data_IF_326511783523
#
_entry.id   IF_326511783523
#
_cell.length_a   1.000
_cell.length_b   1.000
_cell.length_c   1.000
_cell.angle_alpha   90.00
_cell.angle_beta   90.00
_cell.angle_gamma   90.00
#
_symmetry.space_group_name_H-M   'P 1'
#
loop_
_entity.id
_entity.type
_entity.pdbx_description
1 polymer ?
#
# COMPACT_ATOMS: atom_id res chain seq x y z
N UNK A 1 23.97 -9.16 -1.26
CA UNK A 1 24.85 -8.10 -0.41
C UNK A 1 24.23 -6.93 -0.40
N UNK A 2 24.49 -6.29 -1.69
CA UNK A 2 24.59 -4.62 -1.99
C UNK A 2 23.15 -4.10 -1.80
N UNK A 3 21.40 -5.29 -2.05
CA UNK A 3 20.58 -4.18 -1.57
C UNK A 3 20.41 -4.25 -0.26
N UNK A 4 21.57 -5.26 0.56
CA UNK A 4 21.08 -4.81 2.08
C UNK A 4 21.82 -4.00 2.50
N UNK A 5 23.10 -3.40 1.91
CA UNK A 5 23.79 -2.08 2.02
C UNK A 5 23.31 -0.88 1.71
N UNK A 6 22.10 -1.37 0.37
CA UNK A 6 21.79 -0.09 0.45
C UNK A 6 20.27 0.55 1.04
N UNK A 7 20.42 -0.76 1.08
CA UNK A 7 18.90 -0.21 2.42
C UNK A 7 19.64 0.67 4.08
N UNK A 8 20.33 -0.23 3.75
CA UNK A 8 21.08 -0.10 5.45
C UNK A 8 21.39 1.75 5.41
N UNK A 9 22.10 2.14 4.02
CA UNK A 9 22.24 3.57 3.95
C UNK A 9 21.31 4.08 4.20
N UNK A 10 20.66 3.98 3.25
CA UNK A 10 19.15 5.13 3.54
C UNK A 10 18.42 4.60 4.59
N UNK A 11 18.15 3.51 5.81
CA UNK A 11 18.18 3.84 6.89
C UNK A 11 18.94 4.38 7.87
N UNK A 12 20.57 5.06 7.75
CA UNK A 12 21.17 5.69 8.45
C UNK A 12 20.97 6.89 7.91
N UNK A 13 20.73 6.93 6.95
CA UNK A 13 20.10 8.51 6.29
C UNK A 13 18.98 9.20 6.93
N UNK A 14 17.99 8.55 7.82
CA UNK A 14 16.57 8.57 7.78
C UNK A 14 17.10 8.66 9.57
N UNK A 15 18.24 8.08 10.08
CA UNK A 15 18.52 8.53 11.47
C UNK A 15 19.41 9.94 11.95
N UNK A 16 20.28 10.10 11.33
CA UNK A 16 21.40 10.84 10.58
C UNK A 16 20.99 12.26 9.87
N UNK A 17 19.89 12.61 9.98
CA UNK A 17 19.97 14.10 8.84
C UNK A 17 21.03 15.15 8.32
N UNK A 18 22.48 15.07 9.53
CA UNK A 18 23.30 15.84 9.23
C UNK A 18 24.32 15.43 8.37
N UNK A 19 23.95 13.85 8.37
CA UNK A 19 25.14 13.25 6.64
C UNK A 19 23.69 12.35 5.90
N UNK A 20 22.82 12.58 5.83
CA UNK A 20 21.84 12.27 5.08
C UNK A 20 22.19 12.44 3.71
N UNK A 21 22.94 13.40 3.04
CA UNK A 21 23.79 13.03 1.71
C UNK A 21 24.58 12.02 1.43
N UNK A 22 25.47 12.11 2.58
CA UNK A 22 26.79 11.25 2.49
C UNK A 22 25.63 9.63 2.01
N UNK A 23 25.08 9.53 3.34
CA UNK A 23 24.40 7.93 3.48
C UNK A 23 23.13 7.82 1.88
N UNK A 24 22.86 8.76 1.47
CA UNK A 24 21.81 8.80 0.35
C UNK A 24 23.03 8.24 -0.54
N UNK A 25 23.79 8.95 -1.31
CA UNK A 25 25.28 8.57 -2.14
C UNK A 25 25.43 7.25 -2.21
N UNK A 26 25.77 6.96 -1.15
CA UNK A 26 26.25 5.49 -0.52
C UNK A 26 25.51 4.36 -0.92
N UNK A 27 23.99 4.44 -0.33
CA UNK A 27 22.62 3.69 -0.86
C UNK A 27 22.73 3.85 -2.33
N UNK A 28 22.76 5.11 -3.00
CA UNK A 28 22.68 4.67 -4.60
C UNK A 28 23.37 4.08 -5.31
N UNK A 29 25.21 4.13 -4.73
CA UNK A 29 26.10 3.13 -5.28
C UNK A 29 26.26 1.83 -5.12
N UNK A 30 25.70 1.10 -3.91
CA UNK A 30 25.06 0.31 -3.58
C UNK A 30 23.92 -0.37 -4.74
N UNK A 31 22.96 0.46 -4.47
CA UNK A 31 21.42 0.22 -5.24
C UNK A 31 21.99 0.11 -6.93
N UNK A 32 22.99 0.69 -7.79
CA UNK A 32 23.53 0.41 -8.98
C UNK A 32 23.64 -0.72 -9.40
N UNK A 33 24.72 -1.42 -8.15
CA UNK A 33 25.55 -3.13 -8.14
C UNK A 33 24.60 -3.78 -7.98
N UNK A 34 23.24 -3.87 -7.39
CA UNK A 34 22.02 -4.45 -6.76
C UNK A 34 21.26 -4.64 -8.04
N UNK A 35 20.94 -3.52 -8.83
CA UNK A 35 19.77 -3.35 -9.73
C UNK A 35 20.89 -4.54 -11.28
N UNK A 36 21.93 -3.89 -11.21
CA UNK A 36 22.76 -4.66 -12.80
C UNK A 36 22.73 -5.93 -12.05
N UNK A 37 22.97 -6.55 -11.15
CA UNK A 37 23.06 -8.29 -10.53
C UNK A 37 21.70 -8.86 -10.52
N UNK A 38 20.51 -7.78 -10.82
CA UNK A 38 19.17 -8.09 -10.56
C UNK A 38 18.78 -8.47 -11.96
N UNK A 39 19.69 -7.45 -12.86
CA UNK A 39 19.26 -8.03 -14.01
C UNK A 39 19.66 -8.71 -14.93
N UNK A 40 21.09 -8.98 -14.51
CA UNK A 40 21.83 -9.95 -15.32
C UNK A 40 20.98 -11.82 -14.67
N UNK A 41 20.73 -12.00 -13.35
CA UNK A 41 20.26 -12.78 -12.80
C UNK A 41 18.40 -13.13 -12.93
N UNK A 42 17.97 -12.10 -13.24
CA UNK A 42 16.92 -12.49 -13.44
C UNK A 42 16.01 -13.46 -14.43
N UNK A 43 16.74 -14.22 -15.84
CA UNK A 43 16.64 -14.81 -16.56
C UNK A 43 16.89 -16.59 -16.24
N UNK A 44 17.81 -16.45 -14.67
CA UNK A 44 18.10 -17.98 -14.61
C UNK A 44 17.97 -17.97 -13.29
N UNK A 45 16.36 -17.72 -12.76
CA UNK A 45 15.94 -18.22 -11.51
C UNK A 45 15.32 -19.88 -11.19
N UNK A 46 16.31 -20.10 -10.47
CA UNK A 46 16.55 -21.60 -10.28
C UNK A 46 15.75 -22.08 -8.30
N UNK A 47 15.43 -23.11 -7.84
CA UNK A 47 15.19 -23.65 -6.60
C UNK A 47 16.18 -23.20 -5.80
N UNK A 48 17.77 -22.87 -6.13
CA UNK A 48 18.36 -22.45 -4.87
C UNK A 48 18.72 -21.60 -4.99
N UNK A 49 18.26 -20.16 -5.85
CA UNK A 49 18.70 -18.90 -6.14
C UNK A 49 17.59 -17.78 -5.99
N UNK A 50 16.26 -18.71 -6.00
CA UNK A 50 14.95 -18.17 -6.23
C UNK A 50 14.93 -17.30 -4.85
N UNK A 51 15.37 -17.34 -3.89
CA UNK A 51 15.32 -16.26 -2.18
C UNK A 51 16.09 -15.38 -2.35
N UNK A 52 17.25 -15.51 -2.60
CA UNK A 52 18.09 -14.33 -3.23
C UNK A 52 17.75 -13.20 -4.03
N UNK A 53 16.66 -13.82 -5.11
CA UNK A 53 16.59 -12.81 -6.07
C UNK A 53 15.21 -12.55 -5.34
N UNK A 54 14.42 -12.87 -4.98
CA UNK A 54 13.07 -12.18 -3.94
C UNK A 54 13.22 -11.25 -3.55
N UNK A 55 14.33 -11.61 -2.23
CA UNK A 55 15.04 -10.71 -1.11
C UNK A 55 15.82 -9.09 -1.63
N UNK A 56 16.28 -9.49 -2.76
CA UNK A 56 16.77 -8.19 -3.48
C UNK A 56 15.57 -7.59 -4.00
N UNK A 57 15.10 -8.49 -5.12
CA UNK A 57 13.89 -7.72 -5.79
C UNK A 57 12.78 -6.26 -4.14
N UNK A 58 12.66 -7.22 -2.84
CA UNK A 58 12.13 -7.06 -2.42
C UNK A 58 12.91 -5.49 -1.74
N UNK A 59 14.02 -5.62 -1.81
CA UNK A 59 15.10 -4.19 -0.94
C UNK A 59 15.12 -3.45 -2.16
N UNK A 60 14.82 -3.95 -3.76
CA UNK A 60 15.21 -2.42 -4.69
C UNK A 60 13.68 -2.34 -4.97
N UNK A 61 12.77 -2.57 -4.16
CA UNK A 61 11.75 -2.18 -4.21
C UNK A 61 11.40 -1.00 -2.90
N UNK A 62 11.80 -1.59 -2.03
CA UNK A 62 11.85 -0.33 -0.50
C UNK A 62 13.06 0.54 -0.91
N UNK A 63 13.73 0.16 -1.76
CA UNK A 63 14.94 1.59 -1.58
C UNK A 63 13.90 2.70 -2.54
N UNK A 64 13.28 2.16 -4.26
CA UNK A 64 12.82 2.92 -5.12
C UNK A 64 11.44 3.57 -4.37
N UNK A 65 10.70 3.31 -3.23
CA UNK A 65 10.02 3.66 -2.41
C UNK A 65 10.32 5.00 -1.78
N UNK A 66 11.43 4.65 -1.07
CA UNK A 66 12.01 5.61 0.00
C UNK A 66 12.48 6.81 -0.96
N UNK A 67 13.15 6.74 -2.38
CA UNK A 67 13.69 7.72 -3.29
C UNK A 67 12.72 8.60 -3.85
N UNK A 68 11.86 8.43 -4.11
CA UNK A 68 10.32 9.03 -4.60
C UNK A 68 10.12 9.73 -3.53
N UNK A 69 10.14 9.20 -2.13
CA UNK A 69 9.48 10.78 -1.19
C UNK A 69 10.57 11.25 -0.71
N UNK A 70 11.94 11.03 -0.59
CA UNK A 70 13.23 11.12 -0.38
C UNK A 70 14.29 11.14 -1.61
N UNK A 71 13.96 12.29 -2.26
CA UNK A 71 15.06 12.04 -3.28
C UNK A 71 16.25 12.54 -3.24
N UNK A 72 17.37 11.51 -3.99
CA UNK A 72 18.22 11.41 -3.84
C UNK A 72 19.00 12.96 -4.52
N UNK A 73 20.25 13.23 -3.38
CA UNK A 73 20.73 14.54 -3.60
C UNK A 73 21.11 14.37 -5.62
N UNK A 74 20.83 15.50 -6.62
CA UNK A 74 21.85 15.32 -7.87
C UNK A 74 23.99 15.96 -7.45
N UNK A 75 24.25 14.91 -8.36
CA UNK A 75 25.79 14.93 -7.63
C UNK A 75 26.58 16.26 -8.17
N UNK A 76 25.88 17.15 -9.15
CA UNK A 76 26.09 18.84 -9.34
C UNK A 76 25.91 19.81 -8.42
N UNK A 77 24.95 19.32 -7.13
CA UNK A 77 24.54 20.42 -6.16
C UNK A 77 25.39 20.63 -5.05
N UNK A 78 26.49 20.87 -4.89
CA UNK A 78 27.51 21.13 -3.99
C UNK A 78 26.42 22.04 -2.43
N UNK A 79 25.55 22.78 -2.89
CA UNK A 79 24.67 24.06 -2.23
C UNK A 79 23.62 22.78 -1.78
N UNK A 80 23.79 22.57 -0.44
CA UNK A 80 22.55 22.25 0.83
C UNK A 80 21.55 23.18 0.91
N UNK A 81 21.46 24.02 0.05
CA UNK A 81 20.58 25.08 0.24
C UNK A 81 19.18 25.32 1.00
N UNK A 82 18.49 24.71 1.02
CA UNK A 82 17.26 23.95 1.19
C UNK A 82 15.91 23.85 0.22
N UNK A 83 16.48 23.82 -0.92
CA UNK A 83 15.76 24.48 -2.38
C UNK A 83 14.69 22.87 -2.23
N UNK A 84 13.22 22.95 -2.58
CA UNK A 84 12.48 22.17 -2.72
C UNK A 84 13.06 21.01 -3.77
N UNK A 85 12.78 19.83 -3.99
CA UNK A 85 13.34 19.17 -4.42
C UNK A 85 12.34 19.36 -6.02
N UNK A 86 13.55 18.82 -7.18
CA UNK A 86 12.87 18.89 -8.58
C UNK A 86 11.20 17.85 -8.21
N UNK A 87 10.59 18.61 -9.19
CA UNK A 87 9.11 18.24 -9.26
C UNK A 87 9.23 16.41 -10.26
N UNK A 88 8.17 15.57 -9.11
CA UNK A 88 8.51 13.77 -9.66
C UNK A 88 8.13 14.12 -11.24
N UNK A 89 8.47 13.78 -12.15
CA UNK A 89 7.92 13.15 -13.78
C UNK A 89 7.26 12.09 -13.60
N UNK A 90 5.99 11.90 -14.53
CA UNK A 90 4.90 10.94 -14.60
C UNK A 90 5.58 9.68 -15.51
N UNK A 91 6.18 9.74 -16.18
CA UNK A 91 7.18 8.81 -16.66
C UNK A 91 8.08 7.89 -15.90
N UNK A 92 8.85 8.83 -15.47
CA UNK A 92 9.95 7.98 -14.02
C UNK A 92 8.88 7.74 -12.95
N UNK A 93 7.73 7.82 -12.47
CA UNK A 93 6.84 7.43 -11.70
C UNK A 93 6.53 6.28 -12.29
N UNK A 94 5.93 5.73 -13.78
CA UNK A 94 5.55 5.02 -14.33
C UNK A 94 6.54 3.83 -13.88
N UNK A 95 7.94 4.36 -14.62
CA UNK A 95 9.33 3.26 -14.36
C UNK A 95 9.53 2.57 -13.30
N UNK A 96 9.28 3.08 -12.41
CA UNK A 96 9.97 3.27 -10.96
C UNK A 96 8.69 2.15 -10.23
N UNK A 97 7.43 2.45 -10.50
CA UNK A 97 6.60 1.15 -10.24
C UNK A 97 6.44 -0.13 -10.69
N UNK A 98 6.81 0.27 -11.86
CA UNK A 98 7.09 -0.76 -13.04
C UNK A 98 8.48 -2.00 -12.53
N UNK A 99 9.46 -1.03 -12.44
CA UNK A 99 10.18 -1.98 -11.82
C UNK A 99 10.47 -3.05 -10.69
N UNK A 100 9.48 -2.48 -9.93
CA UNK A 100 9.36 -3.17 -8.58
C UNK A 100 8.31 -4.36 -9.15
N UNK A 101 7.23 -4.35 -9.93
CA UNK A 101 6.29 -5.11 -10.15
C UNK A 101 7.00 -6.25 -11.23
N UNK A 102 7.57 -5.91 -12.54
CA UNK A 102 8.26 -6.88 -12.95
C UNK A 102 9.45 -8.21 -12.48
N UNK A 103 9.82 -7.57 -11.42
CA UNK A 103 10.84 -8.63 -10.56
C UNK A 103 9.72 -8.66 -9.91
N UNK A 104 9.38 -8.79 -9.09
CA UNK A 104 8.13 -9.57 -8.60
C UNK A 104 7.55 -10.52 -9.20
N UNK A 105 6.62 -9.89 -10.37
CA UNK A 105 5.96 -11.09 -11.13
C UNK A 105 6.72 -12.28 -12.26
N UNK A 106 8.10 -11.64 -12.44
CA UNK A 106 9.30 -12.86 -12.69
C UNK A 106 8.57 -14.38 -11.62
N UNK A 107 9.72 -13.16 -10.54
CA UNK A 107 10.00 -14.23 -9.65
C UNK A 107 8.39 -15.39 -8.63
N UNK A 108 7.58 -14.41 -9.39
CA UNK A 108 6.32 -15.36 -8.92
C UNK A 108 5.44 -16.14 -9.64
N UNK A 109 6.32 -16.75 -10.42
CA UNK A 109 5.90 -17.80 -11.42
C UNK A 109 4.75 -19.48 -10.64
N UNK A 110 4.49 -19.82 -11.25
CA UNK A 110 3.61 -20.78 -10.40
C UNK A 110 4.50 -22.02 -10.21
N UNK A 111 5.59 -22.37 -10.53
CA UNK A 111 7.20 -22.91 -10.06
C UNK A 111 7.85 -22.35 -9.26
N UNK A 112 8.42 -20.98 -9.23
CA UNK A 112 8.97 -20.21 -8.04
C UNK A 112 8.22 -19.84 -7.23
N UNK A 113 6.74 -19.69 -7.43
CA UNK A 113 6.06 -20.01 -6.38
C UNK A 113 5.73 -21.06 -5.29
N UNK A 114 6.09 -22.02 -6.16
CA UNK A 114 5.98 -23.57 -5.18
C UNK A 114 7.11 -23.93 -4.43
N UNK A 115 8.39 -23.01 -4.69
CA UNK A 115 9.43 -22.92 -4.36
C UNK A 115 9.81 -22.60 -2.73
N UNK A 116 8.91 -20.45 -2.98
CA UNK A 116 8.99 -19.94 -1.37
C UNK A 116 8.14 -20.30 -0.85
N UNK A 117 6.97 -21.65 -1.60
CA UNK A 117 5.86 -21.61 0.13
C UNK A 117 6.44 -22.66 0.47
N UNK A 118 7.70 -23.58 0.48
CA UNK A 118 8.02 -24.93 0.78
C UNK A 118 9.35 -24.21 1.62
N UNK A 119 10.06 -23.56 1.19
CA UNK A 119 11.25 -23.06 1.89
C UNK A 119 11.28 -21.88 3.11
N UNK A 120 12.76 -21.35 3.73
CA UNK A 120 12.53 -20.50 4.82
C UNK A 120 11.95 -19.35 4.92
N UNK A 121 11.41 -18.90 3.77
CA UNK A 121 10.33 -17.56 3.92
C UNK A 121 9.05 -18.35 3.63
N UNK A 122 8.24 -19.73 3.59
CA UNK A 122 7.17 -20.03 3.92
C UNK A 122 6.27 -20.03 4.70
N UNK A 123 6.47 -18.68 5.95
CA UNK A 123 5.56 -18.22 7.00
C UNK A 123 5.00 -17.15 6.63
N UNK A 124 6.20 -16.32 5.51
CA UNK A 124 5.53 -14.69 5.27
C UNK A 124 4.75 -14.75 3.81
N UNK A 125 4.35 -16.15 3.90
CA UNK A 125 3.46 -16.45 2.33
C UNK A 125 2.41 -17.18 2.44
N UNK A 126 2.16 -17.87 3.87
CA UNK A 126 1.12 -19.07 4.62
C UNK A 126 0.27 -18.25 4.75
N UNK A 127 0.23 -17.18 5.19
CA UNK A 127 -1.31 -16.07 5.56
C UNK A 127 -2.06 -16.44 5.37
N UNK A 128 -3.07 -17.51 5.37
CA UNK A 128 -4.40 -17.61 4.68
C UNK A 128 -5.21 -16.69 4.48
N UNK A 129 -5.22 -15.64 3.70
CA UNK A 129 -5.79 -14.43 3.07
C UNK A 129 -7.10 -14.59 2.51
N UNK A 130 -8.20 -14.59 3.54
CA UNK A 130 -9.42 -14.89 2.58
C UNK A 130 -9.45 -13.64 1.85
N UNK A 131 -10.24 -14.16 0.67
CA UNK A 131 -9.99 -12.88 -0.73
C UNK A 131 -11.02 -12.19 -0.23
N UNK A 132 -10.96 -10.65 -0.12
CA UNK A 132 -11.69 -9.92 0.17
C UNK A 132 -13.10 -10.15 -0.85
N UNK A 133 -14.39 -10.70 -0.97
CA UNK A 133 -15.48 -10.18 -1.79
C UNK A 133 -16.16 -8.90 -1.69
N UNK A 134 -16.95 -8.51 -2.11
CA UNK A 134 -17.62 -6.95 -2.20
C UNK A 134 -18.75 -7.91 -1.07
N UNK A 135 -19.18 -8.31 -0.79
CA UNK A 135 -19.80 -8.54 0.17
C UNK A 135 -19.57 -8.75 1.62
N UNK A 136 -18.33 -9.06 1.59
CA UNK A 136 -17.34 -8.77 2.73
C UNK A 136 -16.52 -7.11 3.10
N UNK A 137 -16.84 -6.02 1.95
CA UNK A 137 -16.17 -5.30 2.43
C UNK A 137 -17.54 -4.56 2.46
N UNK A 138 -18.47 -4.30 1.53
CA UNK A 138 -19.58 -3.49 2.00
C UNK A 138 -20.53 -4.45 3.32
N UNK A 139 -20.96 -3.24 3.79
CA UNK A 139 -22.18 -3.75 4.82
C UNK A 139 -22.90 -3.96 4.33
N UNK A 140 -23.93 -4.58 4.65
CA UNK A 140 -25.65 -4.51 3.97
C UNK A 140 -26.08 -3.55 4.75
N UNK A 141 -26.20 -2.37 3.49
CA UNK A 141 -27.44 -1.52 3.87
C UNK A 141 -28.07 -1.29 2.76
N UNK A 142 -29.30 -2.52 3.63
CA UNK A 142 -30.60 -2.65 3.73
C UNK A 142 -31.25 -2.39 4.77
N UNK A 143 -32.12 -0.96 4.29
CA UNK A 143 -32.38 -0.09 5.56
C UNK A 143 -32.14 0.45 6.56
N UNK A 144 -31.91 1.76 6.35
CA UNK A 144 -31.80 2.93 7.12
C UNK A 144 -32.84 4.12 6.87
N UNK A 145 -33.70 3.89 7.71
CA UNK A 145 -34.39 5.01 7.84
C UNK A 145 -33.48 5.55 9.26
N UNK A 146 -33.38 7.05 9.07
CA UNK A 146 -33.34 8.06 10.38
C UNK A 146 -31.40 7.77 10.43
N UNK A 147 -30.84 8.96 10.17
CA UNK A 147 -30.06 9.77 10.54
C UNK A 147 -28.62 9.19 11.57
N UNK A 148 -27.68 9.07 10.28
CA UNK A 148 -26.43 9.61 10.60
C UNK A 148 -25.36 9.79 9.42
N UNK A 149 -24.83 10.89 9.54
CA UNK A 149 -24.18 11.26 8.30
C UNK A 149 -22.58 11.47 7.94
N UNK A 150 -22.80 9.87 8.22
CA UNK A 150 -21.18 9.14 7.24
C UNK A 150 -21.17 8.88 6.53
N UNK A 151 -22.05 8.41 5.79
CA UNK A 151 -22.22 7.08 4.89
C UNK A 151 -21.49 7.63 3.02
N UNK A 152 -21.42 8.60 3.28
CA UNK A 152 -20.66 9.50 2.11
C UNK A 152 -18.98 9.54 1.52
N UNK A 153 -18.56 8.82 2.51
CA UNK A 153 -16.96 9.19 2.57
C UNK A 153 -16.06 7.88 3.06
N UNK A 154 -16.50 6.56 2.72
CA UNK A 154 -15.52 5.74 2.70
C UNK A 154 -15.01 5.17 1.72
N UNK A 155 -13.89 4.79 1.89
CA UNK A 155 -12.78 4.13 0.86
C UNK A 155 -13.36 3.03 -0.12
N UNK A 156 -14.47 2.28 0.39
CA UNK A 156 -15.11 1.43 -0.60
C UNK A 156 -15.96 2.05 -1.47
N UNK A 157 -17.02 2.73 -1.25
CA UNK A 157 -17.70 3.72 -1.87
C UNK A 157 -16.96 4.54 -2.71
N UNK A 158 -16.29 5.28 -2.37
CA UNK A 158 -15.04 5.88 -3.47
C UNK A 158 -14.40 5.13 -4.57
N UNK A 159 -14.00 3.94 -4.20
CA UNK A 159 -13.43 2.76 -5.01
C UNK A 159 -15.01 2.26 -6.26
N UNK A 160 -16.00 2.39 -5.49
CA UNK A 160 -17.11 1.97 -6.61
C UNK A 160 -17.53 3.05 -7.05
N UNK A 161 -17.59 4.44 -7.15
CA UNK A 161 -17.62 5.86 -8.29
C UNK A 161 -16.53 5.88 -9.00
N UNK A 162 -15.45 5.39 -8.52
CA UNK A 162 -14.70 5.67 -9.79
C UNK A 162 -14.57 4.23 -10.59
N UNK A 163 -15.05 3.18 -10.36
CA UNK A 163 -15.41 1.89 -11.10
C UNK A 163 -16.21 2.78 -12.08
N UNK A 164 -16.96 3.29 -11.68
CA UNK A 164 -18.25 3.55 -12.50
C UNK A 164 -18.14 4.88 -13.12
N UNK A 165 -16.66 5.52 -12.48
CA UNK A 165 -16.22 6.70 -13.81
C UNK A 165 -15.64 5.92 -15.10
N UNK A 166 -14.83 4.98 -14.50
CA UNK A 166 -13.69 4.43 -15.47
C UNK A 166 -15.10 3.27 -16.37
N UNK A 167 -16.06 2.96 -15.84
CA UNK A 167 -17.37 2.34 -17.00
C UNK A 167 -17.66 3.50 -18.09
N UNK A 168 -17.36 4.20 -17.74
CA UNK A 168 -18.15 4.94 -18.63
C UNK A 168 -17.24 6.23 -19.85
N UNK A 169 -15.93 5.38 -19.56
CA UNK A 169 -15.33 5.83 -20.92
C UNK A 169 -15.43 4.52 -22.02
N UNK A 170 -15.65 5.19 -23.29
CA UNK A 170 -16.22 5.06 -24.10
C UNK A 170 -15.71 5.97 -25.16
N UNK A 171 -15.30 4.96 -26.61
CA UNK A 171 -15.55 5.30 -28.33
C UNK A 171 -14.33 5.19 -28.83
N UNK A 172 -12.94 4.93 -29.06
CA UNK A 172 -11.89 4.69 -29.34
C UNK A 172 -11.22 3.10 -28.76
N UNK A 173 -10.80 2.31 -29.34
CA UNK A 173 -9.84 1.04 -29.16
C UNK A 173 -8.45 1.58 -27.95
N UNK A 174 -8.10 2.77 -28.19
CA UNK A 174 -7.09 3.43 -26.86
C UNK A 174 -7.94 3.62 -25.96
N UNK A 175 -9.23 4.27 -25.42
CA UNK A 175 -9.66 4.48 -24.62
C UNK A 175 -10.61 2.94 -23.79
N UNK A 176 -10.69 1.99 -24.54
CA UNK A 176 -11.35 0.60 -24.26
C UNK A 176 -9.97 -0.15 -23.63
N UNK A 177 -8.53 0.38 -23.82
CA UNK A 177 -7.47 0.14 -23.70
C UNK A 177 -7.45 0.45 -21.90
N UNK A 178 -7.47 1.68 -22.16
CA UNK A 178 -7.24 2.32 -20.91
C UNK A 178 -8.28 2.45 -19.89
N UNK A 179 -9.78 1.80 -20.46
CA UNK A 179 -10.78 1.44 -19.51
C UNK A 179 -10.51 0.06 -18.89
N UNK A 180 -9.93 -0.98 -19.59
CA UNK A 180 -10.02 -2.04 -19.20
C UNK A 180 -8.56 -2.05 -18.17
N UNK A 181 -7.61 -1.72 -18.81
CA UNK A 181 -6.36 -1.20 -17.45
C UNK A 181 -7.13 -0.61 -16.33
N UNK A 182 -7.59 -0.08 -16.47
CA UNK A 182 -8.03 1.33 -14.96
C UNK A 182 -8.62 0.07 -14.12
N UNK A 183 -9.94 -0.79 -14.76
CA UNK A 183 -10.69 -1.15 -13.39
C UNK A 183 -10.30 -2.21 -13.29
N UNK A 184 -9.06 -3.20 -13.75
CA UNK A 184 -8.35 -3.64 -13.22
C UNK A 184 -7.39 -3.47 -12.02
N UNK A 185 -6.91 -1.79 -12.07
CA UNK A 185 -6.07 -1.44 -11.34
C UNK A 185 -7.21 -0.54 -9.87
N UNK A 186 -8.23 -0.77 -10.10
CA UNK A 186 -9.36 -0.64 -9.07
C UNK A 186 -9.68 -1.59 -8.53
N UNK A 187 -10.27 -2.96 -8.98
CA UNK A 187 -9.86 -4.50 -8.45
C UNK A 187 -9.14 -4.17 -7.60
N UNK A 188 -7.86 -4.80 -8.05
CA UNK A 188 -6.37 -4.49 -7.51
C UNK A 188 -6.63 -3.68 -6.16
N UNK A 189 -6.82 -2.32 -6.42
CA UNK A 189 -7.50 -1.64 -5.08
C UNK A 189 -7.38 -1.65 -3.78
N UNK A 190 -9.02 -2.18 -4.52
CA UNK A 190 -10.30 -2.86 -3.55
C UNK A 190 -9.63 -3.90 -3.10
N UNK A 191 -8.88 -5.19 -3.46
CA UNK A 191 -7.99 -6.20 -3.08
C UNK A 191 -6.94 -5.66 -1.36
N UNK A 192 -5.87 -4.60 -2.42
CA UNK A 192 -4.84 -4.00 -1.41
C UNK A 192 -5.80 -3.84 0.15
N UNK A 193 -6.50 -3.16 -0.28
CA UNK A 193 -7.68 -2.62 1.12
C UNK A 193 -8.38 -3.31 1.70
N UNK A 194 -8.90 -4.60 0.93
CA UNK A 194 -9.41 -5.36 1.71
C UNK A 194 -8.52 -6.10 2.61
N UNK A 195 -7.11 -6.45 2.33
CA UNK A 195 -6.03 -7.05 2.91
C UNK A 195 -5.91 -6.25 3.93
N UNK A 196 -6.08 -4.84 4.07
CA UNK A 196 -5.75 -4.37 5.13
C UNK A 196 -6.53 -4.03 6.57
N UNK A 197 -7.44 -4.25 5.99
CA UNK A 197 -8.59 -4.31 6.60
C UNK A 197 -9.11 -5.96 7.46
N UNK A 198 -9.23 -6.88 6.65
CA UNK A 198 -9.17 -8.10 6.98
C UNK A 198 -8.35 -8.84 7.45
N UNK A 199 -6.85 -8.55 7.91
CA UNK A 199 -5.90 -9.76 8.41
C UNK A 199 -6.20 -9.49 9.97
N UNK A 200 -6.72 -10.39 10.60
CA UNK A 200 -6.32 -10.66 11.92
C UNK A 200 -5.39 -10.95 12.59
N UNK A 201 -4.63 -9.55 13.71
CA UNK A 201 -3.62 -9.68 14.00
C UNK A 201 -2.86 -10.53 15.38
N UNK A 202 -3.78 -11.49 15.27
CA UNK A 202 -3.44 -12.28 15.95
C UNK A 202 -3.48 -13.72 16.23
N UNK A 203 -2.57 -14.27 15.08
CA UNK A 203 -2.53 -15.79 14.68
C UNK A 203 -1.17 -15.76 15.05
N UNK A 204 0.17 -15.27 15.54
CA UNK A 204 1.24 -15.18 15.46
C UNK A 204 1.93 -15.67 17.12
N UNK A 205 1.02 -15.60 17.95
CA UNK A 205 1.59 -15.76 19.24
C UNK A 205 1.30 -17.40 20.20
N UNK A 206 1.11 -17.89 19.12
CA UNK A 206 0.12 -19.44 19.82
C UNK A 206 1.42 -20.53 19.35
N UNK A 207 2.47 -20.80 18.70
CA UNK A 207 3.43 -21.53 18.56
C UNK A 207 4.67 -21.66 19.40
N UNK A 208 4.81 -21.59 20.24
CA UNK A 208 5.73 -21.52 21.52
C UNK A 208 4.83 -21.93 22.78
N UNK A 209 4.36 -23.05 22.97
CA UNK A 209 4.91 -24.12 23.92
C UNK A 209 4.52 -25.21 23.50
N UNK A 210 5.86 -25.92 23.38
CA UNK A 210 6.87 -27.09 23.35
C UNK A 210 5.68 -27.66 24.89
N UNK A 211 5.12 -29.54 24.25
CA UNK A 211 5.13 -30.62 25.38
C UNK A 211 5.86 -30.50 25.74
N UNK A 212 5.48 -30.85 27.38
CA UNK A 212 6.34 -31.48 28.76
C UNK A 212 7.45 -32.62 27.98
N UNK A 213 8.08 -32.68 29.34
CA UNK A 213 8.90 -33.58 30.11
C UNK A 213 8.70 -33.40 31.15
N UNK A 214 8.37 -34.52 32.11
CA UNK A 214 8.17 -34.27 33.25
C UNK A 214 9.54 -35.41 33.93
N UNK A 215 10.24 -35.01 34.95
CA UNK A 215 10.39 -35.60 36.07
C UNK A 215 11.24 -35.23 37.14
N UNK A 216 10.91 -35.27 38.57
CA UNK A 216 10.86 -34.77 39.74
C UNK A 216 12.56 -35.12 40.00
N UNK A 217 12.79 -34.38 41.20
CA UNK A 217 13.40 -34.50 42.57
C UNK A 217 13.64 -33.24 42.95
N UNK A 218 13.24 -33.50 44.61
CA UNK A 218 13.90 -32.41 45.55
C UNK A 218 15.23 -33.06 45.80
N UNK A 219 15.52 -31.42 46.43
CA UNK A 219 16.40 -31.57 47.72
C UNK A 219 16.96 -30.31 48.40
N UNK A 220 16.95 -30.06 49.41
CA UNK A 220 16.96 -28.80 49.90
C UNK A 220 18.33 -28.37 50.54
N UNK A 221 18.78 -26.69 50.44
CA UNK A 221 19.41 -26.53 51.56
C UNK A 221 19.58 -24.77 51.68
N UNK A 222 20.00 -24.37 52.65
CA UNK A 222 19.31 -22.73 52.39
C UNK A 222 20.60 -21.44 53.43
N UNK A 223 20.46 -20.88 53.34
CA UNK A 223 20.64 -19.97 53.92
C UNK A 223 21.41 -18.17 54.00
N UNK A 224 20.37 -17.53 54.17
CA UNK A 224 20.77 -15.97 54.65
C UNK A 224 20.56 -14.60 53.27
N UNK A 225 19.34 -14.13 53.81
CA UNK A 225 19.72 -12.77 53.22
C UNK A 225 20.21 -11.62 55.08
N UNK A 226 20.08 -10.55 54.74
CA UNK A 226 19.25 -9.48 54.52
C UNK A 226 19.27 -8.20 53.89
N UNK A 227 18.90 -7.51 53.26
CA UNK A 227 17.88 -6.23 52.75
C UNK A 227 19.20 -4.97 52.76
N UNK A 228 19.01 -4.32 51.72
CA UNK A 228 18.30 -2.95 51.77
C UNK A 228 17.01 -2.14 51.96
N UNK A 229 17.27 -1.05 52.87
CA UNK A 229 16.24 -0.20 52.77
C UNK A 229 15.36 0.14 51.96
N UNK A 230 13.95 0.55 52.15
CA UNK A 230 12.85 1.20 51.96
C UNK A 230 12.99 2.57 51.34
N UNK A 231 12.76 3.24 50.06
CA UNK A 231 12.38 4.44 50.20
C UNK A 231 11.61 4.21 48.79
N UNK A 232 10.16 4.80 48.98
CA UNK A 232 8.99 4.95 48.72
C UNK A 232 8.98 6.00 48.07
N UNK A 233 9.40 6.46 46.57
CA UNK A 233 8.75 7.02 45.83
C UNK A 233 7.72 6.90 44.26
N UNK A 234 6.64 7.30 44.84
CA UNK A 234 5.10 7.27 44.33
C UNK A 234 5.24 7.27 42.78
N UNK A 235 5.51 6.36 41.60
CA UNK A 235 5.31 6.28 40.26
C UNK A 235 4.03 6.76 39.99
N UNK A 236 3.51 7.73 39.45
CA UNK A 236 2.00 7.74 38.79
C UNK A 236 2.10 6.97 37.80
N UNK A 237 1.78 6.02 37.74
CA UNK A 237 1.12 5.17 36.85
C UNK A 237 0.02 5.90 35.75
N UNK A 238 0.78 6.56 35.16
CA UNK A 238 0.04 6.93 33.49
C UNK A 238 -0.50 5.31 33.03
N UNK A 239 -1.24 5.48 32.62
CA UNK A 239 -2.06 4.07 32.09
C UNK A 239 -1.75 4.26 31.05
N UNK A 240 -0.20 3.90 29.95
CA UNK A 240 -0.23 3.72 28.44
C UNK A 240 -1.08 3.14 28.21
N UNK A 241 -1.90 3.56 27.09
CA UNK A 241 -2.50 2.82 26.13
C UNK A 241 -1.82 1.42 25.41
N UNK A 242 -2.78 0.42 25.71
CA UNK A 242 -1.69 -0.81 25.04
C UNK A 242 -0.99 0.08 23.23
N UNK A 243 0.00 -0.15 23.21
CA UNK A 243 0.80 -0.06 21.74
C UNK A 243 -0.12 -1.17 21.15
N UNK A 244 -1.25 -0.61 20.13
CA UNK A 244 -2.06 -1.94 18.92
C UNK A 244 -0.97 -2.43 18.09
N UNK A 245 -1.33 -3.89 18.08
CA UNK A 245 -0.45 -3.85 16.79
C UNK A 245 -0.55 -3.58 15.61
N UNK A 246 0.70 -3.22 14.99
CA UNK A 246 0.67 -2.06 13.80
C UNK A 246 0.44 -3.09 12.39
N UNK A 247 -0.40 -2.66 11.87
CA UNK A 247 -0.81 -3.22 10.24
C UNK A 247 0.33 -3.32 9.59
N UNK A 248 0.39 -4.82 8.94
CA UNK A 248 1.66 -5.24 8.25
C UNK A 248 1.38 -4.06 6.38
N UNK A 249 2.45 -3.62 6.41
CA UNK A 249 2.29 -2.58 5.23
C UNK A 249 1.82 -3.27 3.23
N UNK A 250 1.75 -5.04 3.75
CA UNK A 250 1.61 -5.92 3.13
C UNK A 250 0.77 -5.24 1.85
N UNK A 251 -0.29 -4.48 2.17
CA UNK A 251 -1.40 -4.03 1.31
C UNK A 251 -0.89 -2.81 0.73
N UNK A 252 0.25 -2.56 0.48
CA UNK A 252 1.27 -1.31 -0.25
C UNK A 252 1.62 -1.96 -1.48
N UNK A 253 2.49 -3.33 -1.10
CA UNK A 253 2.37 -4.43 -2.23
C UNK A 253 2.05 -5.05 -2.72
N UNK A 254 0.59 -5.43 -2.12
CA UNK A 254 -0.28 -6.28 -2.97
C UNK A 254 -0.77 -5.49 -3.98
N UNK A 255 -0.93 -4.37 -4.22
CA UNK A 255 -1.42 -3.68 -5.09
C UNK A 255 -0.72 -3.58 -6.61
N UNK A 256 0.46 -3.20 -6.69
CA UNK A 256 1.75 -3.68 -7.30
C UNK A 256 2.04 -4.67 -8.25
N UNK A 257 1.54 -5.99 -7.16
CA UNK A 257 1.95 -7.38 -7.49
C UNK A 257 0.36 -7.46 -8.88
N UNK A 258 -0.51 -6.64 -8.71
CA UNK A 258 -1.77 -6.93 -8.98
C UNK A 258 -1.72 -6.02 -10.48
N UNK A 259 -0.91 -5.13 -10.85
CA UNK A 259 -1.75 -4.06 -11.56
C UNK A 259 -1.36 -4.76 -13.29
N UNK A 260 -1.86 -4.27 -14.15
CA UNK A 260 -1.99 -4.50 -15.54
C UNK A 260 -0.72 -3.76 -15.93
N UNK A 261 -0.08 -4.33 -17.31
CA UNK A 261 1.41 -3.38 -17.56
C UNK A 261 1.07 -2.34 -18.35
N UNK A 262 -0.37 -2.46 -19.31
CA UNK A 262 -1.16 -0.74 -19.78
C UNK A 262 -1.50 -0.13 -18.65
N UNK A 263 -1.99 -0.05 -17.43
CA UNK A 263 -1.73 0.72 -16.76
C UNK A 263 -0.57 1.69 -16.43
N UNK A 264 0.36 1.18 -16.86
CA UNK A 264 1.60 2.02 -16.55
C UNK A 264 1.89 3.02 -17.63
N UNK A 265 1.60 2.37 -18.84
CA UNK A 265 1.54 3.23 -19.77
C UNK A 265 0.50 4.71 -20.01
N UNK A 266 -0.41 4.67 -19.51
CA UNK A 266 -1.66 5.28 -19.02
C UNK A 266 -1.07 5.93 -17.67
N UNK A 267 -0.60 5.82 -17.19
CA UNK A 267 0.53 6.70 -15.92
C UNK A 267 1.30 7.24 -16.31
N UNK A 268 2.62 6.70 -17.23
CA UNK A 268 3.67 7.57 -18.24
C UNK A 268 2.79 8.56 -18.72
N UNK A 269 1.57 8.55 -19.69
CA UNK A 269 1.28 9.03 -20.49
C UNK A 269 0.16 10.44 -20.29
N UNK A 270 0.33 10.09 -18.66
CA UNK A 270 -0.48 11.34 -18.04
C UNK A 270 -2.06 11.13 -18.13
N UNK A 271 -2.60 9.79 -18.24
CA UNK A 271 -4.30 9.91 -18.58
C UNK A 271 -4.42 10.11 -17.36
N UNK A 272 -5.71 10.70 -16.99
CA UNK A 272 -6.15 11.43 -16.19
C UNK A 272 -6.72 10.28 -15.39
N UNK A 273 -7.81 9.37 -15.62
CA UNK A 273 -8.47 8.23 -15.18
C UNK A 273 -7.34 7.36 -14.39
N UNK A 274 -6.32 7.05 -14.77
CA UNK A 274 -5.33 6.24 -13.78
C UNK A 274 -4.23 7.27 -13.08
N UNK A 275 -3.94 8.27 -13.56
CA UNK A 275 -3.56 9.55 -12.45
C UNK A 275 -4.83 9.37 -10.68
N UNK A 276 -6.55 9.23 -11.25
CA UNK A 276 -7.36 9.35 -10.24
C UNK A 276 -6.89 8.39 -9.48
N UNK A 277 -6.65 6.97 -10.00
CA UNK A 277 -6.71 5.49 -9.45
C UNK A 277 -4.96 5.79 -8.44
N UNK A 278 -4.48 6.03 -9.45
CA UNK A 278 -2.43 5.83 -8.51
C UNK A 278 -2.76 7.42 -7.21
N UNK A 279 -3.58 8.58 -7.59
CA UNK A 279 -4.08 8.86 -6.13
C UNK A 279 -4.40 8.46 -4.81
N UNK A 280 -5.41 7.42 -5.25
CA UNK A 280 -6.40 6.74 -4.26
C UNK A 280 -5.10 5.66 -4.18
N UNK A 281 -4.43 5.01 -4.57
CA UNK A 281 -3.45 3.95 -4.36
C UNK A 281 -2.26 4.71 -3.23
N UNK A 282 -1.98 6.18 -3.84
CA UNK A 282 -1.14 6.73 -2.60
C UNK A 282 -2.04 7.67 -1.02
N UNK A 283 -3.08 7.67 -1.60
CA UNK A 283 -3.62 7.85 -0.31
C UNK A 283 -3.98 6.27 0.47
N UNK A 284 -4.10 5.44 0.41
CA UNK A 284 -3.78 3.75 0.91
C UNK A 284 -2.23 3.64 1.58
N UNK A 285 -1.22 4.24 0.86
CA UNK A 285 0.80 4.63 1.09
C UNK A 285 0.35 5.09 2.21
N UNK A 286 -0.17 6.46 2.32
CA UNK A 286 -0.46 7.16 3.09
C UNK A 286 -0.53 6.83 4.65
N UNK A 287 -1.50 5.71 4.61
CA UNK A 287 -1.79 4.99 5.94
C UNK A 287 -0.37 4.19 6.41
N UNK A 288 0.54 4.28 5.83
CA UNK A 288 1.29 3.36 6.62
C UNK A 288 2.94 4.25 6.53
N UNK A 289 2.89 5.50 6.13
CA UNK A 289 3.71 6.23 5.98
C UNK A 289 4.58 6.76 7.49
N UNK A 290 4.34 6.20 8.78
CA UNK A 290 4.93 5.98 9.63
C UNK A 290 6.02 4.95 9.54
N UNK A 291 6.53 4.34 8.59
CA UNK A 291 7.71 3.23 8.33
C UNK A 291 8.27 4.09 7.61
N UNK A 292 9.78 4.49 7.86
CA UNK A 292 10.79 5.10 7.44
C UNK A 292 10.92 5.64 5.70
N UNK A 293 10.68 4.06 5.51
CA UNK A 293 10.94 3.78 4.06
C UNK A 293 9.23 4.17 3.01
N UNK A 294 8.44 4.29 3.47
CA UNK A 294 7.36 5.23 2.74
C UNK A 294 7.10 6.29 3.19
N UNK A 295 8.30 7.39 3.92
CA UNK A 295 7.91 8.48 4.69
C UNK A 295 7.91 9.61 3.51
N UNK A 296 6.67 10.23 2.95
CA UNK A 296 6.96 11.72 2.40
C UNK A 296 6.12 10.84 0.66
N UNK A 297 6.03 9.78 0.58
CA UNK A 297 6.16 8.99 -0.99
C UNK A 297 4.92 9.74 -1.19
N UNK A 298 3.48 9.60 -0.74
CA UNK A 298 2.36 9.84 -0.89
C UNK A 298 2.13 11.45 -1.23
N UNK A 299 2.55 12.34 -0.68
CA UNK A 299 2.40 13.79 -0.58
C UNK A 299 3.58 13.94 -2.35
N UNK A 300 4.69 13.27 -2.14
CA UNK A 300 5.19 13.51 -4.03
C UNK A 300 4.58 13.05 -4.94
N UNK A 301 3.48 11.97 -4.47
CA UNK A 301 3.23 11.05 -5.64
C UNK A 301 1.76 12.15 -6.31
N UNK A 302 1.06 12.27 -5.15
CA UNK A 302 -0.23 13.62 -5.15
C UNK A 302 0.32 14.73 -5.67
N UNK A 303 0.73 15.20 -5.02
CA UNK A 303 1.58 16.79 -5.92
C UNK A 303 1.76 16.18 -7.27
N UNK A 304 2.61 15.27 -7.73
CA UNK A 304 2.40 15.73 -9.26
C UNK A 304 1.78 15.02 -9.90
N UNK A 305 0.34 14.66 -9.59
CA UNK A 305 -0.63 13.86 -10.15
C UNK A 305 -1.73 15.42 -10.63
N UNK A 306 -1.28 15.88 -9.08
CA UNK A 306 -2.20 16.90 -9.43
C UNK A 306 -1.74 18.27 -10.39
N UNK A 307 -0.20 18.05 -10.59
CA UNK A 307 -0.04 18.73 -11.35
C UNK A 307 0.06 18.31 -12.86
N UNK A 308 -0.03 17.26 -13.17
CA UNK A 308 0.27 16.85 -14.19
C UNK A 308 -1.46 16.58 -15.04
N UNK A 309 -2.60 16.81 -13.76
CA UNK A 309 -4.02 16.69 -14.54
C UNK A 309 -4.08 18.53 -15.15
N UNK A 310 -3.30 19.16 -13.88
CA UNK A 310 -3.49 20.44 -14.25
C UNK A 310 -2.98 20.57 -15.89
N UNK A 311 -1.61 20.45 -16.15
CA UNK A 311 -0.47 20.43 -17.09
C UNK A 311 -1.02 19.76 -18.66
N UNK A 312 -2.09 18.63 -18.51
CA UNK A 312 -2.69 18.11 -19.63
C UNK A 312 -3.70 18.95 -20.08
N UNK A 313 -4.43 20.04 -19.23
CA UNK A 313 -5.32 20.90 -20.07
C UNK A 313 -4.40 21.95 -20.52
N UNK A 314 -2.88 22.81 -20.03
CA UNK A 314 -2.19 23.51 -20.85
C UNK A 314 -1.91 22.90 -22.25
N UNK A 315 -1.64 22.10 -22.33
CA UNK A 315 -0.66 21.48 -23.04
C UNK A 315 -1.83 21.33 -24.52
N UNK A 316 -3.41 20.93 -24.55
CA UNK A 316 -4.41 21.08 -25.37
C UNK A 316 -4.30 22.26 -26.28
N UNK A 317 -4.19 23.43 -25.38
CA UNK A 317 -4.41 25.06 -25.97
C UNK A 317 -2.99 25.84 -26.63
N UNK A 318 -1.85 24.56 -26.61
CA UNK A 318 -0.75 25.29 -27.18
C UNK A 318 -0.54 24.21 -28.67
N UNK A 319 -1.14 23.43 -29.13
CA UNK A 319 -0.83 22.99 -30.50
C UNK A 319 -1.49 24.05 -31.72
N UNK A 320 -1.06 24.50 -32.57
CA UNK A 320 -1.21 24.50 -33.98
C UNK A 320 -1.51 26.18 -33.98
N UNK A 321 -0.44 26.87 -34.22
CA UNK A 321 -0.59 28.73 -35.00
C UNK A 321 0.03 27.82 -36.03
N UNK A 322 -0.60 27.26 -36.89
CA UNK A 322 0.20 26.67 -37.87
C UNK A 322 -0.57 27.09 -39.53
N UNK A 323 -1.60 28.02 -39.26
CA UNK A 323 -1.96 28.62 -40.78
C UNK A 323 -3.11 28.32 -41.30
N UNK A 324 -4.01 28.78 -41.50
CA UNK A 324 -4.89 29.07 -42.61
C UNK A 324 -6.19 29.25 -41.99
N UNK A 325 -6.54 30.30 -42.84
CA UNK A 325 -7.83 31.24 -42.54
C UNK A 325 -8.90 30.04 -42.83
N UNK A 326 -10.33 30.15 -41.58
CA UNK A 326 -11.79 29.55 -41.85
C UNK A 326 -12.17 29.13 -40.85
N UNK A 327 -13.43 29.56 -40.60
CA UNK A 327 -14.32 29.24 -39.30
C UNK A 327 -13.82 29.28 -37.77
N UNK A 328 -13.95 30.50 -37.23
CA UNK A 328 -14.46 31.24 -35.85
C UNK A 328 -15.83 30.43 -35.42
N UNK A 329 -15.92 29.42 -34.60
CA UNK A 329 -17.22 29.38 -34.36
C UNK A 329 -17.42 27.81 -32.98
N UNK A 330 -16.29 27.04 -33.47
CA UNK A 330 -16.04 26.40 -32.41
C UNK A 330 -15.33 25.82 -30.95
N UNK A 331 -14.10 26.58 -31.19
CA UNK A 331 -13.74 26.66 -29.88
C UNK A 331 -13.86 27.37 -28.38
N UNK A 332 -15.01 27.93 -28.37
CA UNK A 332 -15.32 28.51 -26.72
C UNK A 332 -16.11 27.27 -26.83
N UNK A 333 -17.04 26.84 -27.20
CA UNK A 333 -17.44 25.19 -26.09
C UNK A 333 -16.33 23.76 -25.64
N UNK A 334 -15.53 23.78 -27.13
CA UNK A 334 -14.15 23.07 -26.70
C UNK A 334 -13.72 23.44 -25.29
N UNK A 335 -12.89 24.79 -25.43
CA UNK A 335 -12.36 24.89 -24.26
C UNK A 335 -13.21 24.99 -22.96
N UNK A 336 -14.27 25.46 -22.76
CA UNK A 336 -15.91 25.61 -21.69
C UNK A 336 -15.36 24.26 -21.28
N UNK A 337 -15.79 23.11 -21.99
CA UNK A 337 -16.05 21.40 -21.49
C UNK A 337 -14.07 21.54 -21.23
N UNK A 338 -13.60 21.97 -21.60
CA UNK A 338 -12.05 21.25 -21.03
C UNK A 338 -12.16 22.18 -19.89
N UNK A 339 -12.24 23.16 -19.47
CA UNK A 339 -12.45 23.87 -18.35
C UNK A 339 -13.32 23.25 -17.35
N UNK A 340 -14.53 22.56 -17.88
CA UNK A 340 -15.17 22.31 -16.92
C UNK A 340 -14.77 20.25 -16.23
N UNK A 341 -14.06 19.81 -17.86
CA UNK A 341 -12.96 18.78 -17.25
C UNK A 341 -11.76 19.34 -15.89
N UNK A 342 -11.27 20.33 -16.67
CA UNK A 342 -10.01 21.00 -15.45
C UNK A 342 -10.67 20.42 -13.92
N UNK A 343 -11.68 21.65 -13.54
CA UNK A 343 -12.53 21.61 -12.05
C UNK A 343 -13.19 20.57 -12.04
N UNK A 344 -12.99 19.94 -13.06
CA UNK A 344 -13.64 18.30 -12.30
C UNK A 344 -12.90 17.14 -11.82
N UNK A 345 -11.51 17.20 -12.67
CA UNK A 345 -10.71 16.39 -11.55
C UNK A 345 -10.50 16.56 -10.16
N UNK A 346 -10.28 18.02 -10.03
CA UNK A 346 -9.91 18.17 -8.11
C UNK A 346 -10.68 17.25 -7.62
N UNK A 347 -12.21 17.75 -7.54
CA UNK A 347 -12.94 17.01 -6.96
C UNK A 347 -12.64 15.68 -6.45
N UNK A 348 -12.26 14.95 -7.34
CA UNK A 348 -11.71 13.46 -7.43
C UNK A 348 -9.99 13.47 -6.75
N UNK A 349 -9.44 14.65 -6.27
CA UNK A 349 -8.73 14.38 -5.55
C UNK A 349 -8.78 14.82 -3.88
N UNK A 350 -10.00 15.48 -3.78
CA UNK A 350 -10.03 15.83 -2.16
C UNK A 350 -10.32 14.43 -1.78
N UNK A 351 -10.93 13.44 -1.68
CA UNK A 351 -11.00 12.26 -1.57
C UNK A 351 -9.52 11.96 -0.67
N UNK A 352 -8.51 11.53 -1.72
CA UNK A 352 -7.23 10.64 -1.46
C UNK A 352 -6.43 12.05 -0.84
N UNK A 353 -6.69 13.15 -0.96
CA UNK A 353 -6.18 14.19 0.06
C UNK A 353 -6.30 14.21 1.64
N UNK A 354 -7.30 14.09 2.09
CA UNK A 354 -8.14 13.81 3.74
C UNK A 354 -8.12 12.32 3.95
N UNK A 355 -8.06 11.08 3.24
CA UNK A 355 -8.15 10.00 3.37
C UNK A 355 -6.68 9.49 4.33
N UNK A 356 -6.84 9.16 5.51
CA UNK A 356 -5.00 9.03 6.20
C UNK A 356 -5.12 7.07 7.56
N UNK A 357 -4.25 7.30 8.09
CA UNK A 357 -4.43 6.19 9.03
C UNK A 357 -5.36 6.17 10.09
N UNK A 358 -5.88 7.34 10.73
CA UNK A 358 -6.84 7.14 11.55
C UNK A 358 -8.54 6.44 10.52
N UNK A 359 -8.80 6.96 9.22
CA UNK A 359 -9.65 6.47 8.53
C UNK A 359 -9.82 5.27 8.49
N UNK A 360 -8.72 4.81 7.92
CA UNK A 360 -8.32 3.19 7.89
C UNK A 360 -8.06 2.18 8.92
N UNK A 361 -7.89 2.52 10.12
CA UNK A 361 -7.56 2.49 11.70
C UNK A 361 -9.07 1.91 11.94
N UNK A 362 -10.12 3.34 11.65
CA UNK A 362 -11.65 3.19 12.01
C UNK A 362 -12.63 1.81 10.95
N UNK A 363 -11.52 1.79 9.82
CA UNK A 363 -12.31 1.16 9.09
C UNK A 363 -12.06 -0.72 9.69
N UNK A 364 -10.86 -0.96 10.26
CA UNK A 364 -10.75 -2.10 11.07
C UNK A 364 -10.86 -2.55 12.18
N UNK A 365 -11.16 -1.12 13.15
CA UNK A 365 -11.64 -1.58 14.18
C UNK A 365 -13.68 -1.99 14.14
N UNK A 366 -14.16 -1.06 12.99
CA UNK A 366 -15.71 -1.64 12.34
C UNK A 366 -15.40 -3.33 11.56
N UNK A 367 -14.43 -3.55 11.09
CA UNK A 367 -14.53 -4.83 10.44
C UNK A 367 -14.17 -5.71 11.35
N UNK A 368 -13.74 -5.64 12.86
CA UNK A 368 -13.77 -6.46 13.98
C UNK A 368 -15.14 -6.45 14.78
N UNK A 369 -15.55 -5.36 14.97
CA UNK A 369 -16.70 -5.62 15.22
C UNK A 369 -17.77 -6.25 14.98
N UNK A 370 -17.60 -6.58 13.31
CA UNK A 370 -18.80 -7.33 12.67
C UNK A 370 -17.94 -8.53 12.57
N UNK A 371 -17.11 -8.78 12.81
CA UNK A 371 -16.61 -10.19 12.52
C UNK A 371 -16.80 -11.21 14.12
N UNK A 372 -16.87 -10.11 15.01
CA UNK A 372 -17.08 -10.78 16.49
C UNK A 372 -18.81 -11.02 16.73
N UNK A 373 -19.62 -10.01 16.15
CA UNK A 373 -21.14 -9.86 15.65
C UNK A 373 -21.53 -10.97 14.76
N UNK A 374 -20.65 -11.58 14.09
CA UNK A 374 -20.96 -12.81 13.02
C UNK A 374 -20.66 -13.93 14.12
N UNK A 375 -19.28 -14.21 14.96
CA UNK A 375 -19.56 -15.14 15.73
C UNK A 375 -20.25 -15.48 16.42
N UNK A 376 -20.47 -14.14 17.50
CA UNK A 376 -21.89 -14.60 18.08
C UNK A 376 -23.04 -14.76 18.02
N UNK A 377 -23.63 -14.24 16.81
CA UNK A 377 -24.97 -15.33 16.06
C UNK A 377 -24.52 -16.44 15.71
N UNK A 378 -23.54 -16.73 15.25
CA UNK A 378 -22.96 -18.49 14.50
C UNK A 378 -22.79 -19.50 16.03
N UNK A 379 -22.25 -18.47 17.03
CA UNK A 379 -22.44 -19.51 19.00
C UNK A 379 -24.06 -19.41 19.04
N UNK A 380 -24.96 -18.39 18.71
CA UNK A 380 -26.03 -18.37 19.35
C UNK A 380 -26.99 -19.54 18.22
N UNK A 381 -26.82 -19.62 17.25
CA UNK A 381 -27.31 -20.53 16.27
C UNK A 381 -27.24 -21.99 16.41
N UNK A 382 -25.71 -22.28 16.66
CA UNK A 382 -25.32 -23.52 17.26
C UNK A 382 -25.94 -24.20 18.24
N UNK A 383 -26.58 -23.06 19.59
CA UNK A 383 -26.69 -23.25 20.74
C UNK A 383 -28.26 -23.77 20.27
N UNK A 384 -28.96 -22.75 19.44
CA UNK A 384 -30.64 -22.74 19.19
C UNK A 384 -30.25 -24.01 18.60
N UNK A 385 -29.86 -24.83 17.68
CA UNK A 385 -30.10 -25.72 16.84
C UNK A 385 -29.48 -27.25 17.92
N UNK A 386 -28.82 -26.94 19.04
CA UNK A 386 -28.49 -28.13 19.67
C UNK A 386 -30.16 -28.72 20.39
N UNK A 387 -31.02 -27.85 20.80
CA UNK A 387 -32.14 -27.95 21.38
C UNK A 387 -33.09 -28.61 20.58
N UNK A 388 -33.07 -28.43 19.08
CA UNK A 388 -33.92 -28.90 18.42
C UNK A 388 -33.72 -30.53 17.90
N UNK A 389 -32.04 -30.75 17.74
CA UNK A 389 -31.99 -32.35 17.99
C UNK A 389 -32.46 -33.32 19.01
N UNK A 390 -32.03 -32.53 20.28
CA UNK A 390 -32.15 -33.90 21.64
C UNK A 390 -33.63 -33.97 22.01
N UNK A 391 -34.36 -33.07 21.55
CA UNK A 391 -36.04 -34.01 21.58
C UNK A 391 -36.38 -34.52 20.67
N UNK A 392 -35.91 -34.88 19.33
CA UNK A 392 -36.54 -35.29 18.46
C UNK A 392 -36.13 -37.25 18.44
N UNK A 393 -35.68 -37.89 20.43
CA UNK A 393 -35.64 -39.05 20.33
C UNK A 393 -36.20 -39.40 21.54
N UNK A 394 -37.35 -39.56 21.63
CA UNK A 394 -38.66 -39.94 22.79
C UNK A 394 -39.74 -39.91 22.16
#
# INVERSE_FOLDING_TARGET
MHGILALSALHLASLHPDRKREYTTQSARHQEVALSRLRTGLFDTTEENCFEHFLLAYLVILFNFYSIGNPLPDDDDDDDSGRPPAPLDMHELGQTLFLGQGIMNMISTPETWSWMKRGPLSALFNTQHKNPTPSNLAGHHHNATSSSSSSSSSFPHRLTLLTDLVSSIGGSPAESKARASCLLACDALRRAYGAAVLIPHNKSNNSSSTTDDDDPTNTPTPTNTPTPTTTTTTTTQQKSRPRRPRAEATPVWVWLTLLPADFRAHVAGGHPVALVVLAHYAALVRCFEDRWYLAGWSGRVLEAVERALVGVAGAAGAGDMGGGGGEEGGGEEEEEDEKRRRCGWREWLEFPKRFGAAELDEAIREGWEREKQKEREREGEREGGGWVQTNASS
#
